data_IF_987704127524
#
_entry.id   IF_987704127524
#
_cell.length_a   1.000
_cell.length_b   1.000
_cell.length_c   1.000
_cell.angle_alpha   90.00
_cell.angle_beta   90.00
_cell.angle_gamma   90.00
#
_symmetry.space_group_name_H-M   'P 1'
#
loop_
_entity.id
_entity.type
_entity.pdbx_description
1 polymer ?
#
# COMPACT_ATOMS: atom_id res chain seq x y z
N UNK A 1 27.92 2.10 -39.73
CA UNK A 1 26.48 1.59 -39.41
C UNK A 1 25.41 2.16 -38.91
N UNK A 2 24.46 2.89 -39.39
CA UNK A 2 23.45 4.05 -39.10
C UNK A 2 22.25 2.55 -38.89
N UNK A 3 21.68 3.20 -37.14
CA UNK A 3 20.64 3.17 -36.35
C UNK A 3 19.85 3.89 -37.13
N UNK A 4 18.46 3.48 -37.45
CA UNK A 4 17.94 4.23 -37.55
C UNK A 4 17.25 4.56 -36.04
N UNK A 5 16.23 5.86 -35.67
CA UNK A 5 15.49 5.79 -34.59
C UNK A 5 14.32 5.84 -35.49
N UNK A 6 13.39 4.98 -34.76
CA UNK A 6 11.49 5.42 -35.20
C UNK A 6 11.10 6.52 -34.37
N UNK A 7 11.15 7.42 -34.80
CA UNK A 7 10.03 8.26 -33.45
C UNK A 7 8.70 8.11 -33.89
N UNK A 8 7.94 7.23 -32.51
CA UNK A 8 6.81 7.47 -32.04
C UNK A 8 6.19 8.66 -31.98
N UNK A 9 5.31 9.43 -32.91
CA UNK A 9 4.83 10.48 -32.27
C UNK A 9 3.66 10.32 -31.81
N UNK A 10 4.00 10.76 -30.33
CA UNK A 10 2.56 10.50 -28.89
C UNK A 10 2.15 11.97 -29.51
N UNK A 11 0.70 11.96 -30.19
CA UNK A 11 0.03 13.19 -30.25
C UNK A 11 -0.45 13.17 -28.52
N UNK A 12 0.65 14.11 -27.91
CA UNK A 12 0.80 15.47 -26.89
C UNK A 12 -0.68 16.95 -27.46
N UNK A 13 -2.21 16.13 -26.94
CA UNK A 13 -3.04 17.19 -27.09
C UNK A 13 -2.38 18.00 -25.49
N UNK A 14 -2.20 19.23 -25.49
CA UNK A 14 -1.59 19.98 -24.69
C UNK A 14 -3.53 20.75 -24.16
N UNK A 15 -3.72 20.20 -23.12
CA UNK A 15 -4.93 20.80 -22.71
C UNK A 15 -4.48 22.27 -21.84
N UNK A 16 -5.17 23.20 -22.52
CA UNK A 16 -4.83 24.96 -22.17
C UNK A 16 -5.60 24.58 -20.48
N UNK A 17 -3.97 24.63 -19.61
CA UNK A 17 -4.96 25.06 -17.89
C UNK A 17 -5.22 26.23 -18.07
N UNK A 18 -6.84 26.83 -18.15
CA UNK A 18 -7.44 28.19 -17.62
C UNK A 18 -7.51 27.25 -16.25
N UNK A 19 -6.84 28.02 -15.42
CA UNK A 19 -6.83 28.30 -13.99
C UNK A 19 -7.75 29.07 -13.83
N UNK A 20 -9.35 28.79 -13.57
CA UNK A 20 -10.42 29.42 -13.05
C UNK A 20 -10.21 29.70 -11.89
N UNK A 21 -10.39 30.59 -11.36
CA UNK A 21 -10.80 30.66 -9.75
C UNK A 21 -11.78 30.81 -9.24
N UNK A 22 -13.13 29.93 -9.28
CA UNK A 22 -13.89 30.19 -9.12
C UNK A 22 -14.86 30.37 -7.43
N UNK A 23 -15.12 31.07 -7.36
CA UNK A 23 -16.07 31.72 -6.29
C UNK A 23 -17.14 30.76 -5.83
N UNK A 24 -17.26 30.34 -4.55
CA UNK A 24 -18.00 29.61 -3.54
C UNK A 24 -19.92 29.34 -4.38
N UNK A 25 -19.98 29.02 -5.99
CA UNK A 25 -21.02 28.83 -6.72
C UNK A 25 -20.86 27.22 -7.02
N UNK A 26 -22.23 26.54 -6.31
CA UNK A 26 -22.22 25.48 -6.85
C UNK A 26 -22.11 25.02 -8.30
N UNK A 27 -21.40 24.26 -8.36
CA UNK A 27 -21.18 23.68 -9.85
C UNK A 27 -22.42 23.12 -10.41
N UNK A 28 -23.52 23.63 -11.15
CA UNK A 28 -24.67 23.29 -11.71
C UNK A 28 -24.52 22.32 -12.95
N UNK A 29 -24.40 21.38 -12.63
CA UNK A 29 -24.10 19.90 -13.38
C UNK A 29 -24.54 20.14 -14.74
N UNK A 30 -24.46 20.79 -16.14
CA UNK A 30 -24.92 20.24 -16.88
C UNK A 30 -25.92 19.53 -17.41
N UNK A 31 -27.41 19.49 -17.54
CA UNK A 31 -28.31 18.55 -17.99
C UNK A 31 -28.13 17.74 -18.93
N UNK A 32 -27.38 17.66 -19.91
CA UNK A 32 -27.14 16.96 -21.18
C UNK A 32 -25.78 16.20 -21.05
N UNK A 33 -24.93 16.00 -19.68
CA UNK A 33 -23.76 15.05 -19.89
C UNK A 33 -23.87 13.93 -19.12
N UNK A 34 -24.28 12.86 -20.14
CA UNK A 34 -24.73 11.95 -19.83
C UNK A 34 -24.13 10.68 -20.94
N UNK A 35 -23.49 9.65 -20.23
CA UNK A 35 -22.58 8.12 -21.20
C UNK A 35 -24.02 7.96 -21.66
N UNK A 36 -23.99 6.83 -23.00
CA UNK A 36 -25.01 5.62 -23.35
C UNK A 36 -25.56 4.44 -22.42
N UNK A 37 -26.65 4.30 -22.27
CA UNK A 37 -27.61 3.67 -21.19
C UNK A 37 -26.75 2.38 -21.56
N UNK A 38 -25.80 1.91 -22.54
CA UNK A 38 -25.01 0.31 -22.78
C UNK A 38 -23.88 0.21 -22.15
N UNK A 39 -23.60 2.21 -21.48
CA UNK A 39 -21.69 1.62 -20.77
C UNK A 39 -22.23 1.51 -19.64
N UNK A 40 -22.01 0.40 -19.14
CA UNK A 40 -21.86 0.48 -17.59
C UNK A 40 -20.24 0.66 -17.44
N UNK A 41 -20.16 1.36 -16.15
CA UNK A 41 -18.69 2.17 -15.79
C UNK A 41 -18.17 1.76 -13.86
N UNK A 42 -16.95 0.77 -14.44
CA UNK A 42 -16.70 0.81 -13.02
C UNK A 42 -15.76 1.54 -12.44
N UNK A 43 -15.35 2.08 -11.14
CA UNK A 43 -14.82 3.16 -10.38
C UNK A 43 -13.88 2.39 -9.47
N UNK A 44 -12.24 2.69 -9.97
CA UNK A 44 -11.67 2.37 -8.50
C UNK A 44 -11.09 3.84 -8.01
N UNK A 45 -11.15 3.61 -7.06
CA UNK A 45 -10.01 4.20 -5.63
C UNK A 45 -9.25 3.38 -5.24
N UNK A 46 -7.88 4.03 -5.44
CA UNK A 46 -7.26 3.03 -4.44
C UNK A 46 -7.17 3.50 -2.67
N UNK A 47 -6.37 2.24 -2.46
CA UNK A 47 -6.32 1.83 -0.51
C UNK A 47 -6.05 3.25 -0.06
N UNK A 48 -5.20 3.64 -0.61
CA UNK A 48 -4.35 4.86 -0.03
C UNK A 48 -5.82 6.02 -0.02
N UNK A 49 -6.53 5.95 -1.22
CA UNK A 49 -7.77 7.22 -0.90
C UNK A 49 -8.89 6.86 -0.62
N UNK A 50 -9.07 5.78 0.45
CA UNK A 50 -10.03 4.90 1.12
C UNK A 50 -9.85 5.54 2.73
N UNK A 51 -8.72 5.40 2.92
CA UNK A 51 -8.24 5.79 4.30
C UNK A 51 -7.19 6.92 4.44
N UNK A 52 -7.51 8.15 3.22
CA UNK A 52 -7.12 9.55 3.02
C UNK A 52 -7.48 10.11 4.26
N UNK A 53 -6.44 10.80 5.16
CA UNK A 53 -6.80 11.84 6.34
C UNK A 53 -6.50 13.02 5.98
N UNK A 54 -6.93 14.35 5.37
CA UNK A 54 -6.37 15.40 6.06
C UNK A 54 -5.88 16.08 7.17
N UNK A 55 -4.53 16.69 7.39
CA UNK A 55 -4.06 17.58 8.61
C UNK A 55 -4.33 18.86 8.11
N UNK A 56 -4.98 19.63 8.79
CA UNK A 56 -4.95 20.96 8.81
C UNK A 56 -5.31 21.78 10.48
N UNK A 57 -4.39 22.64 9.97
CA UNK A 57 -4.37 23.74 11.57
C UNK A 57 -5.77 24.63 11.57
N UNK A 58 -6.49 24.31 12.67
CA UNK A 58 -7.70 25.27 13.25
C UNK A 58 -7.31 26.44 12.62
N UNK A 59 -8.39 27.34 12.16
CA UNK A 59 -8.31 28.59 12.34
C UNK A 59 -8.75 29.24 13.67
N UNK A 60 -9.11 28.59 14.70
CA UNK A 60 -9.35 28.70 16.45
C UNK A 60 -8.37 29.47 16.88
N UNK A 61 -6.96 29.84 16.12
CA UNK A 61 -5.75 30.29 16.97
C UNK A 61 -5.20 29.76 18.23
N UNK A 62 -5.53 28.34 18.43
CA UNK A 62 -5.27 27.50 19.52
C UNK A 62 -4.09 26.28 18.11
N UNK A 63 -3.55 26.48 18.64
CA UNK A 63 -2.33 25.37 18.13
C UNK A 63 -2.98 23.82 18.03
N UNK A 64 -4.56 23.95 18.01
CA UNK A 64 -4.93 22.71 17.70
C UNK A 64 -4.97 21.93 16.13
N UNK A 65 -4.20 21.09 15.94
CA UNK A 65 -4.30 20.40 14.48
C UNK A 65 -5.37 19.27 14.34
N UNK A 66 -6.19 19.72 13.77
CA UNK A 66 -7.29 18.87 13.24
C UNK A 66 -7.27 17.83 12.09
N UNK A 67 -7.78 16.62 12.11
CA UNK A 67 -7.39 15.68 11.30
C UNK A 67 -9.23 15.54 10.76
N UNK A 68 -9.55 15.52 9.32
CA UNK A 68 -10.61 14.82 8.50
C UNK A 68 -10.40 13.73 7.84
N UNK A 69 -10.94 12.74 8.24
CA UNK A 69 -11.06 11.32 7.05
C UNK A 69 -11.79 11.46 6.14
N UNK A 70 -10.89 11.50 4.58
CA UNK A 70 -12.16 12.02 3.74
C UNK A 70 -12.55 10.54 2.76
N UNK A 71 -11.46 9.31 3.58
CA UNK A 71 -11.55 8.48 2.33
C UNK A 71 -13.68 7.92 2.55
N UNK A 72 -13.95 7.72 3.11
CA UNK A 72 -15.39 7.14 3.22
C UNK A 72 -16.27 8.40 2.47
N UNK A 73 -15.82 9.67 2.51
CA UNK A 73 -16.65 10.83 1.31
C UNK A 73 -16.09 11.06 0.05
N UNK A 74 -14.68 10.46 -0.10
CA UNK A 74 -14.36 10.58 -1.50
C UNK A 74 -15.07 9.10 -1.92
N UNK A 75 -15.60 7.62 -1.46
CA UNK A 75 -16.39 6.62 -2.42
C UNK A 75 -17.59 7.14 -2.34
N UNK A 76 -18.28 7.74 -1.40
CA UNK A 76 -19.93 7.83 -0.99
C UNK A 76 -20.09 8.97 -2.18
N UNK A 77 -19.15 9.88 -2.20
CA UNK A 77 -19.49 11.56 -3.40
C UNK A 77 -18.88 11.18 -4.61
N UNK A 78 -18.02 9.90 -4.74
CA UNK A 78 -17.90 9.45 -5.99
C UNK A 78 -18.95 8.64 -6.78
N UNK A 79 -19.55 8.00 -5.86
CA UNK A 79 -20.51 7.16 -6.20
C UNK A 79 -22.00 7.68 -6.60
N UNK A 80 -22.49 8.81 -5.89
CA UNK A 80 -23.40 9.92 -5.88
C UNK A 80 -23.32 10.49 -7.15
N UNK A 81 -22.08 10.90 -7.27
CA UNK A 81 -21.98 12.11 -8.59
C UNK A 81 -21.81 10.95 -9.70
N UNK A 82 -21.51 10.12 -9.66
CA UNK A 82 -21.42 8.97 -11.09
C UNK A 82 -22.65 8.66 -11.59
N UNK A 83 -23.72 8.86 -10.61
CA UNK A 83 -24.90 8.49 -10.87
C UNK A 83 -25.74 9.58 -11.97
N UNK A 84 -24.91 10.59 -11.68
CA UNK A 84 -25.82 11.81 -12.66
C UNK A 84 -25.16 11.74 -14.27
N UNK A 85 -23.79 11.03 -14.15
CA UNK A 85 -22.90 11.19 -15.35
C UNK A 85 -23.42 9.40 -16.08
N UNK A 86 -23.89 8.52 -15.54
CA UNK A 86 -23.63 6.77 -16.09
C UNK A 86 -25.13 6.20 -15.60
N UNK A 87 -25.70 5.82 -16.71
CA UNK A 87 -26.80 5.08 -16.21
C UNK A 87 -26.82 3.79 -15.12
N UNK A 88 -25.41 3.26 -15.18
CA UNK A 88 -24.69 2.20 -14.37
C UNK A 88 -23.32 2.82 -14.25
N UNK A 89 -23.14 2.44 -13.22
CA UNK A 89 -21.89 2.70 -12.06
C UNK A 89 -21.70 2.27 -11.08
N UNK A 90 -20.30 1.42 -10.24
CA UNK A 90 -20.44 1.03 -9.21
C UNK A 90 -18.71 0.94 -8.85
N UNK A 91 -18.58 1.17 -7.79
CA UNK A 91 -17.17 0.73 -7.37
C UNK A 91 -16.36 -0.84 -7.56
N UNK A 92 -15.27 -0.74 -8.09
CA UNK A 92 -14.66 -1.73 -8.96
C UNK A 92 -14.36 -2.48 -7.21
N UNK A 93 -14.50 -3.62 -7.68
CA UNK A 93 -13.88 -4.90 -6.56
C UNK A 93 -13.71 -6.28 -7.34
N UNK A 94 -12.10 -6.47 -6.60
CA UNK A 94 -11.33 -7.39 -7.44
C UNK A 94 -12.28 -8.62 -7.73
N UNK A 95 -13.04 -9.29 -6.92
CA UNK A 95 -14.01 -10.34 -6.22
C UNK A 95 -15.34 -9.92 -7.49
N UNK A 96 -15.36 -8.76 -7.66
CA UNK A 96 -17.06 -7.69 -7.79
C UNK A 96 -17.38 -8.98 -9.50
N UNK A 97 -18.65 -8.70 -9.47
CA UNK A 97 -19.79 -9.89 -10.08
C UNK A 97 -20.47 -9.15 -11.51
N UNK A 98 -19.91 -7.57 -11.86
CA UNK A 98 -20.35 -6.96 -12.89
C UNK A 98 -19.43 -6.89 -14.06
N UNK A 99 -20.21 -6.91 -15.20
CA UNK A 99 -19.33 -6.38 -16.49
C UNK A 99 -19.54 -4.99 -16.39
N UNK A 100 -18.43 -4.39 -17.06
CA UNK A 100 -17.96 -2.81 -17.44
C UNK A 100 -18.02 -2.76 -18.67
N UNK A 101 -18.02 -1.77 -19.37
CA UNK A 101 -17.42 -1.37 -20.43
C UNK A 101 -16.27 0.02 -20.62
N UNK A 102 -16.23 0.79 -19.48
CA UNK A 102 -15.15 1.38 -19.21
C UNK A 102 -15.00 1.23 -17.35
N UNK A 103 -13.52 1.29 -16.93
CA UNK A 103 -12.95 1.35 -15.73
C UNK A 103 -12.32 2.63 -15.28
N UNK A 104 -12.96 3.76 -14.69
CA UNK A 104 -12.31 4.55 -14.36
C UNK A 104 -11.36 4.59 -12.60
N UNK A 105 -10.31 4.78 -13.23
CA UNK A 105 -9.20 4.84 -11.76
C UNK A 105 -9.04 6.04 -11.12
N UNK A 106 -9.42 6.91 -9.73
CA UNK A 106 -9.09 7.87 -10.01
C UNK A 106 -8.59 7.87 -8.53
N UNK A 107 -7.64 9.32 -8.39
CA UNK A 107 -6.75 9.44 -7.49
C UNK A 107 -6.95 10.55 -6.98
N UNK A 108 -7.94 11.02 -5.80
CA UNK A 108 -8.32 12.38 -5.80
C UNK A 108 -7.60 12.72 -4.37
N UNK A 109 -6.84 13.79 -3.90
CA UNK A 109 -6.56 14.25 -3.13
C UNK A 109 -6.65 15.86 -2.17
N UNK A 110 -6.86 16.01 -1.02
CA UNK A 110 -6.94 17.74 -1.10
C UNK A 110 -5.68 17.81 -0.07
N UNK A 111 -5.08 18.78 -0.72
CA UNK A 111 -3.62 19.13 0.35
C UNK A 111 -3.78 20.69 0.54
N UNK A 112 -3.41 21.25 1.73
CA UNK A 112 -3.05 22.93 1.98
C UNK A 112 -1.74 23.87 0.86
N UNK A 113 -2.23 24.42 0.16
CA UNK A 113 -0.94 24.78 -1.02
C UNK A 113 -0.71 25.97 0.07
N UNK A 114 0.64 26.33 1.04
CA UNK A 114 0.38 27.38 1.34
C UNK A 114 -0.46 27.57 2.88
N UNK A 115 -0.45 28.44 3.75
CA UNK A 115 -1.00 28.49 4.88
C UNK A 115 -2.35 29.64 4.54
N UNK A 116 -2.83 29.49 2.81
CA UNK A 116 -4.15 30.34 2.66
C UNK A 116 -4.81 29.95 1.65
N UNK A 117 -4.74 28.40 1.03
CA UNK A 117 -5.34 27.93 -0.28
C UNK A 117 -5.22 26.38 -0.12
N UNK A 118 -6.34 25.66 -0.40
CA UNK A 118 -6.83 24.68 -0.33
C UNK A 118 -6.38 23.89 -1.60
N UNK A 119 -6.12 22.65 -2.04
CA UNK A 119 -6.19 22.66 -3.75
C UNK A 119 -5.94 20.86 -3.72
N UNK A 120 -7.35 20.63 -4.16
CA UNK A 120 -8.27 19.38 -4.13
C UNK A 120 -7.42 18.86 -5.66
N UNK A 121 -6.86 17.75 -5.95
CA UNK A 121 -6.23 17.37 -7.07
C UNK A 121 -6.47 16.04 -7.37
N UNK A 122 -7.71 15.79 -8.87
CA UNK A 122 -7.66 14.25 -9.01
C UNK A 122 -7.17 13.76 -10.31
N UNK A 123 -5.96 12.57 -10.17
CA UNK A 123 -5.37 12.50 -11.42
C UNK A 123 -6.16 11.00 -11.45
N UNK A 124 -6.73 11.05 -12.85
CA UNK A 124 -6.94 9.89 -13.92
C UNK A 124 -6.84 9.26 -14.17
N UNK A 125 -7.09 7.46 -14.50
CA UNK A 125 -6.88 7.29 -16.02
C UNK A 125 -8.58 6.43 -16.28
N UNK A 126 -8.78 6.27 -17.46
CA UNK A 126 -10.06 5.36 -18.25
C UNK A 126 -9.32 4.63 -19.08
N UNK A 127 -10.10 3.36 -18.64
CA UNK A 127 -9.50 2.18 -19.28
C UNK A 127 -10.70 1.19 -19.76
N UNK A 128 -10.98 0.95 -20.79
CA UNK A 128 -11.94 0.12 -21.57
C UNK A 128 -11.99 -1.20 -20.88
N UNK A 129 -12.71 -2.36 -21.43
CA UNK A 129 -13.22 -3.68 -20.74
C UNK A 129 -11.66 -5.04 -21.28
N UNK A 130 -10.97 -4.08 -21.85
CA UNK A 130 -9.83 -5.04 -22.47
C UNK A 130 -8.74 -4.43 -21.85
N UNK A 131 -8.35 -3.55 -20.71
CA UNK A 131 -7.53 -2.87 -19.83
C UNK A 131 -6.72 -2.00 -20.82
N UNK A 132 -6.92 -1.96 -22.03
CA UNK A 132 -6.38 -0.69 -22.76
C UNK A 132 -7.20 0.84 -22.39
N UNK A 133 -5.72 1.43 -22.31
CA UNK A 133 -5.81 2.77 -21.82
C UNK A 133 -6.81 4.08 -22.49
N UNK A 134 -7.32 4.42 -22.41
CA UNK A 134 -8.71 5.02 -23.74
C UNK A 134 -8.47 6.93 -23.13
N UNK A 135 -7.92 7.18 -21.98
CA UNK A 135 -7.70 8.54 -21.25
C UNK A 135 -6.92 8.76 -20.05
N UNK A 136 -6.10 9.65 -20.24
CA UNK A 136 -6.25 10.03 -18.80
C UNK A 136 -6.01 11.43 -18.54
N UNK A 137 -5.94 11.66 -17.56
CA UNK A 137 -5.65 13.48 -17.13
C UNK A 137 -5.92 13.91 -16.06
N UNK A 138 -5.90 15.08 -15.45
CA UNK A 138 -5.72 15.80 -14.25
C UNK A 138 -6.75 16.76 -14.29
N UNK A 139 -7.90 16.98 -12.78
CA UNK A 139 -8.59 17.59 -12.55
C UNK A 139 -8.23 18.70 -11.49
N UNK A 140 -7.91 19.95 -10.95
CA UNK A 140 -7.54 20.58 -10.45
C UNK A 140 -8.61 21.59 -9.67
N UNK A 141 -9.26 21.89 -8.50
CA UNK A 141 -9.93 22.87 -7.94
C UNK A 141 -9.24 23.49 -6.71
N UNK A 142 -8.88 24.89 -6.77
CA UNK A 142 -8.73 25.53 -5.79
C UNK A 142 -9.46 26.32 -5.01
N UNK A 143 -9.37 26.65 -3.51
CA UNK A 143 -10.19 26.97 -2.86
C UNK A 143 -9.47 27.97 -1.95
N UNK A 144 -9.94 29.72 -1.75
CA UNK A 144 -9.14 30.37 -0.71
C UNK A 144 -10.22 30.53 0.17
N UNK A 145 -9.72 30.23 1.63
CA UNK A 145 -10.50 30.68 3.06
C UNK A 145 -10.89 31.75 2.47
N UNK A 146 -12.16 31.77 3.11
CA UNK A 146 -12.56 33.48 3.29
C UNK A 146 -12.73 33.53 5.21
N UNK A 147 -13.70 34.61 5.62
CA UNK A 147 -12.88 34.64 7.13
C UNK A 147 -13.60 33.41 8.22
N UNK A 148 -13.64 31.82 7.50
CA UNK A 148 -14.55 30.60 8.10
C UNK A 148 -13.39 30.00 8.33
N UNK A 149 -12.13 30.23 8.07
CA UNK A 149 -11.22 29.20 8.10
C UNK A 149 -11.57 28.04 7.52
N UNK A 150 -10.76 26.50 8.12
CA UNK A 150 -11.08 25.63 7.21
C UNK A 150 -11.86 24.73 8.35
N UNK A 151 -12.68 23.88 8.03
CA UNK A 151 -13.50 22.87 8.87
C UNK A 151 -14.01 21.82 7.28
N UNK A 152 -14.90 20.33 8.04
CA UNK A 152 -14.71 19.50 7.70
C UNK A 152 -16.02 19.59 6.44
N UNK A 153 -16.49 20.60 6.12
CA UNK A 153 -17.63 21.13 5.35
C UNK A 153 -16.77 21.91 4.11
N UNK A 154 -16.15 22.33 4.05
CA UNK A 154 -15.09 23.05 3.35
C UNK A 154 -14.56 21.83 2.52
N UNK A 155 -14.23 21.28 3.15
CA UNK A 155 -13.40 20.07 3.12
C UNK A 155 -14.19 18.77 2.39
N UNK A 156 -15.12 18.65 2.55
CA UNK A 156 -16.62 17.79 2.02
C UNK A 156 -17.12 18.33 0.49
N UNK A 157 -16.93 19.92 0.31
CA UNK A 157 -17.63 20.59 -0.58
C UNK A 157 -16.38 20.32 -2.10
N UNK A 158 -15.08 20.76 -1.76
CA UNK A 158 -14.19 20.88 -2.31
C UNK A 158 -13.33 19.25 -3.06
N UNK A 159 -14.16 18.33 -2.50
CA UNK A 159 -13.37 16.70 -2.54
C UNK A 159 -14.97 16.89 -3.70
N UNK A 160 -16.53 17.20 -3.08
CA UNK A 160 -17.33 17.26 -4.68
C UNK A 160 -17.06 17.94 -5.73
N UNK A 161 -16.39 18.60 -5.23
CA UNK A 161 -16.39 19.68 -6.62
C UNK A 161 -14.89 19.00 -7.60
N UNK A 162 -14.11 18.44 -6.84
CA UNK A 162 -12.99 18.20 -7.86
C UNK A 162 -13.11 16.51 -8.04
N UNK A 163 -14.21 16.26 -7.84
CA UNK A 163 -15.32 14.62 -8.63
C UNK A 163 -15.66 14.98 -9.32
N UNK A 164 -17.03 15.82 -9.43
CA UNK A 164 -17.66 16.06 -10.27
C UNK A 164 -16.79 16.73 -11.82
N UNK A 165 -16.09 17.92 -11.15
CA UNK A 165 -14.79 17.98 -11.96
C UNK A 165 -14.11 16.92 -13.23
N UNK A 166 -13.80 16.35 -12.84
CA UNK A 166 -12.96 15.09 -12.89
C UNK A 166 -14.54 14.20 -14.13
N UNK A 167 -15.38 13.92 -13.17
CA UNK A 167 -16.72 12.79 -14.38
C UNK A 167 -17.04 13.96 -15.10
N UNK A 168 -16.91 15.15 -15.47
CA UNK A 168 -17.57 15.95 -16.15
C UNK A 168 -16.63 16.16 -17.34
N UNK A 169 -15.33 16.52 -17.12
CA UNK A 169 -13.66 16.28 -17.83
C UNK A 169 -13.95 14.78 -18.78
N UNK A 170 -14.01 13.63 -17.88
CA UNK A 170 -13.83 12.39 -18.24
C UNK A 170 -14.77 12.33 -19.60
N UNK A 171 -16.32 12.46 -19.27
CA UNK A 171 -17.59 12.44 -19.69
C UNK A 171 -17.77 13.34 -21.00
N UNK A 172 -17.27 14.23 -21.37
CA UNK A 172 -16.73 15.59 -22.09
C UNK A 172 -16.23 14.34 -23.41
N UNK A 173 -15.04 14.18 -22.92
CA UNK A 173 -14.01 13.85 -23.85
C UNK A 173 -14.55 12.07 -24.75
N UNK A 174 -15.40 11.42 -23.81
CA UNK A 174 -15.47 10.05 -24.04
C UNK A 174 -16.91 9.91 -24.55
N UNK A 175 -17.71 10.92 -24.56
CA UNK A 175 -19.12 11.19 -25.34
C UNK A 175 -19.28 10.86 -26.35
N UNK A 176 -18.06 11.45 -27.67
CA UNK A 176 -18.19 11.34 -28.96
C UNK A 176 -17.58 9.90 -29.48
N UNK A 177 -17.10 8.84 -28.46
CA UNK A 177 -16.85 7.81 -29.25
C UNK A 177 -17.26 6.55 -28.12
N UNK A 178 -18.11 6.72 -27.03
CA UNK A 178 -18.86 5.87 -25.68
C UNK A 178 -19.57 5.08 -26.05
N UNK A 179 -20.04 4.44 -27.64
CA UNK A 179 -20.73 3.38 -28.36
C UNK A 179 -19.81 2.83 -28.87
N UNK A 180 -18.13 2.98 -28.72
CA UNK A 180 -17.74 2.05 -28.94
C UNK A 180 -17.29 1.08 -27.84
N UNK A 181 -17.58 1.43 -26.59
CA UNK A 181 -17.23 0.84 -24.76
C UNK A 181 -18.57 0.00 -24.32
N UNK A 182 -18.81 -0.95 -25.30
CA UNK A 182 -20.24 -1.64 -24.54
C UNK A 182 -20.12 -2.58 -23.05
N UNK A 183 -20.95 -2.50 -22.49
CA UNK A 183 -20.71 -3.57 -21.16
C UNK A 183 -20.41 -4.48 -21.38
N UNK A 184 -19.18 -5.29 -21.37
CA UNK A 184 -19.42 -6.30 -21.81
C UNK A 184 -19.39 -7.54 -20.79
N UNK A 185 -18.56 -8.78 -20.81
CA UNK A 185 -18.60 -10.02 -20.08
C UNK A 185 -17.80 -9.55 -18.67
N UNK A 186 -18.16 -9.85 -17.31
CA UNK A 186 -17.01 -9.83 -16.38
C UNK A 186 -15.70 -9.98 -16.30
N UNK A 187 -14.97 -8.84 -16.52
CA UNK A 187 -13.19 -9.63 -16.77
C UNK A 187 -12.58 -9.15 -15.41
N UNK A 188 -11.69 -9.63 -14.69
CA UNK A 188 -10.82 -9.15 -14.04
C UNK A 188 -10.18 -7.90 -14.56
N UNK A 189 -9.86 -7.11 -14.04
CA UNK A 189 -8.88 -6.03 -14.43
C UNK A 189 -7.68 -6.22 -13.94
N UNK A 190 -6.69 -6.07 -14.68
CA UNK A 190 -5.25 -6.08 -14.05
C UNK A 190 -4.78 -4.85 -13.33
N UNK A 191 -4.81 -4.95 -12.09
CA UNK A 191 -4.35 -3.89 -11.08
C UNK A 191 -2.99 -3.70 -11.64
N UNK A 192 -2.02 -4.23 -11.94
CA UNK A 192 -0.71 -3.86 -12.48
C UNK A 192 -0.73 -2.32 -13.79
N UNK A 193 -1.53 -2.19 -14.57
CA UNK A 193 -2.14 -1.16 -14.95
C UNK A 193 -1.90 0.01 -14.15
N UNK A 194 -2.33 0.33 -13.15
CA UNK A 194 -2.59 1.39 -12.06
C UNK A 194 -1.79 1.90 -11.65
N UNK A 195 -0.51 1.06 -11.71
CA UNK A 195 0.57 1.32 -10.83
C UNK A 195 2.19 1.20 -11.50
N UNK A 196 3.22 2.07 -10.90
CA UNK A 196 4.44 2.18 -11.22
C UNK A 196 5.10 0.94 -10.78
N UNK A 197 5.64 -0.28 -11.46
CA UNK A 197 6.21 -0.84 -11.16
C UNK A 197 8.26 -0.76 -11.38
N UNK A 198 8.01 0.21 -11.98
CA UNK A 198 9.54 0.41 -11.47
C UNK A 198 9.96 1.41 -10.07
N UNK A 199 8.75 1.91 -9.40
CA UNK A 199 9.40 2.01 -7.87
C UNK A 199 7.93 2.13 -7.46
N UNK A 200 8.66 0.98 -6.48
CA UNK A 200 7.62 0.57 -4.99
C UNK A 200 7.55 1.65 -4.10
N UNK A 201 6.48 1.62 -3.89
CA UNK A 201 6.41 2.81 -2.33
C UNK A 201 6.63 2.14 -1.09
N UNK A 202 6.70 0.92 -0.97
CA UNK A 202 7.16 0.23 0.39
C UNK A 202 7.59 -0.67 -0.32
N UNK A 203 8.95 -1.64 0.61
CA UNK A 203 9.65 -2.06 0.73
C UNK A 203 9.78 -3.13 1.67
N UNK A 204 9.82 -4.51 1.77
CA UNK A 204 10.38 -4.97 2.91
C UNK A 204 10.51 -6.58 2.47
N UNK A 205 10.51 -7.39 3.43
CA UNK A 205 10.94 -8.77 3.65
C UNK A 205 10.37 -9.80 4.25
N UNK A 206 9.34 -10.41 3.95
CA UNK A 206 8.86 -12.02 3.93
C UNK A 206 9.46 -13.31 4.23
N UNK A 207 8.85 -14.13 4.65
CA UNK A 207 9.13 -15.71 4.75
C UNK A 207 7.48 -16.29 4.75
N UNK A 208 8.12 -17.55 4.02
CA UNK A 208 6.85 -18.71 3.50
C UNK A 208 6.76 -19.42 5.55
N UNK A 209 5.96 -19.62 5.90
CA UNK A 209 5.25 -20.37 7.03
C UNK A 209 5.09 -21.56 7.18
N UNK A 210 4.39 -22.21 5.85
CA UNK A 210 3.91 -23.56 5.17
C UNK A 210 3.86 -23.43 3.70
N UNK A 211 3.92 -25.09 3.34
CA UNK A 211 4.11 -25.30 1.84
C UNK A 211 2.99 -24.71 0.95
N UNK A 212 1.81 -24.05 1.23
CA UNK A 212 0.82 -23.95 0.67
C UNK A 212 0.79 -22.10 0.12
N UNK A 213 2.23 -21.45 0.35
CA UNK A 213 2.27 -20.49 -0.34
C UNK A 213 2.22 -19.13 0.50
N UNK A 214 1.50 -19.23 1.80
CA UNK A 214 1.40 -18.23 3.04
C UNK A 214 2.55 -17.95 3.73
N UNK A 215 2.49 -16.77 3.86
CA UNK A 215 4.07 -16.24 3.97
C UNK A 215 3.27 -15.31 5.10
N UNK A 216 4.73 -14.91 6.39
CA UNK A 216 4.82 -12.80 7.15
C UNK A 216 5.39 -12.22 6.70
N UNK A 217 5.00 -10.94 6.93
CA UNK A 217 5.73 -9.65 6.57
C UNK A 217 5.07 -9.02 7.95
N UNK A 218 5.61 -7.63 7.51
CA UNK A 218 5.40 -5.88 8.34
C UNK A 218 3.44 -6.28 7.73
N UNK A 219 2.79 -5.71 8.68
CA UNK A 219 1.75 -4.80 8.12
C UNK A 219 1.98 -3.68 7.56
N UNK A 220 3.02 -2.79 7.97
CA UNK A 220 2.85 -1.59 7.71
C UNK A 220 3.87 -1.51 6.18
N UNK A 221 4.31 -2.85 5.52
CA UNK A 221 4.96 -2.85 4.02
C UNK A 221 3.79 -3.08 3.35
N UNK A 222 3.18 -3.43 3.41
CA UNK A 222 1.66 -3.94 2.73
C UNK A 222 0.39 -3.17 3.04
N UNK A 223 0.73 -2.46 3.72
CA UNK A 223 -0.68 -1.46 3.92
C UNK A 223 -1.02 -0.29 3.17
N UNK A 224 -1.99 -0.07 2.27
CA UNK A 224 -2.78 0.58 1.32
C UNK A 224 -1.91 0.51 0.06
N UNK A 225 -1.56 -1.24 -0.23
CA UNK A 225 -1.18 -1.42 -1.11
C UNK A 225 -2.13 -1.89 -2.29
N UNK A 226 -2.20 -1.21 -3.64
CA UNK A 226 -2.54 -1.84 -4.91
C UNK A 226 -2.51 -3.19 -5.11
N UNK A 227 -1.23 -3.10 -5.49
CA UNK A 227 -0.27 -4.41 -5.69
C UNK A 227 0.39 -4.80 -4.85
N UNK A 228 0.99 -6.31 -4.72
CA UNK A 228 1.93 -6.51 -3.77
C UNK A 228 2.38 -7.79 -4.53
N UNK A 229 4.08 -7.54 -4.81
CA UNK A 229 4.97 -8.62 -5.21
C UNK A 229 5.72 -9.34 -4.36
N UNK A 230 5.66 -10.65 -3.95
CA UNK A 230 6.93 -11.47 -3.55
C UNK A 230 7.87 -11.93 -4.43
N UNK A 231 9.27 -11.55 -4.21
CA UNK A 231 10.31 -11.80 -4.54
C UNK A 231 11.14 -12.69 -4.50
N UNK A 232 10.95 -14.04 -5.41
CA UNK A 232 11.40 -15.13 -5.14
C UNK A 232 12.27 -15.26 -6.24
N UNK A 233 14.03 -14.79 -5.63
CA UNK A 233 15.33 -14.37 -6.70
C UNK A 233 14.51 -13.50 -8.11
N UNK A 234 14.30 -14.09 -8.89
CA UNK A 234 14.52 -12.88 -10.18
C UNK A 234 13.14 -12.96 -10.36
N UNK A 235 12.20 -14.08 -10.01
CA UNK A 235 10.28 -13.85 -10.02
C UNK A 235 9.68 -13.04 -9.16
N UNK A 236 8.82 -12.46 -9.82
CA UNK A 236 8.08 -11.58 -9.18
C UNK A 236 6.47 -12.69 -8.88
N UNK A 237 6.17 -12.96 -7.88
CA UNK A 237 5.22 -13.12 -7.64
C UNK A 237 3.77 -12.74 -7.32
N UNK A 238 2.40 -12.03 -7.54
CA UNK A 238 1.66 -11.76 -6.80
C UNK A 238 1.27 -12.34 -5.76
N UNK A 239 0.57 -10.95 -4.38
CA UNK A 239 0.48 -11.58 -3.64
C UNK A 239 -0.94 -10.75 -3.03
N UNK A 240 -1.89 -11.19 -2.41
CA UNK A 240 -2.72 -11.31 -1.69
C UNK A 240 -2.40 -10.65 0.05
N UNK A 241 -3.01 -10.07 0.18
CA UNK A 241 -3.24 -10.41 2.08
C UNK A 241 -4.61 -10.74 2.63
N UNK A 242 -4.20 -11.84 3.01
CA UNK A 242 -5.10 -12.44 3.90
C UNK A 242 -5.56 -12.49 5.03
N UNK A 243 -4.31 -11.80 6.11
CA UNK A 243 -4.87 -11.56 7.20
C UNK A 243 -3.99 -10.02 7.74
N UNK A 244 -4.26 -9.40 8.42
CA UNK A 244 -3.20 -8.03 9.40
C UNK A 244 -3.74 -7.32 10.51
N UNK A 245 -2.69 -7.14 11.11
CA UNK A 245 -2.79 -6.57 12.56
C UNK A 245 -2.34 -6.05 12.52
N UNK A 246 -2.70 -3.72 12.61
CA UNK A 246 -2.03 -2.97 13.17
C UNK A 246 -1.34 -3.57 14.09
N UNK A 247 -1.54 -4.04 15.27
CA UNK A 247 -1.13 -3.80 16.65
C UNK A 247 0.18 -4.42 17.16
N UNK A 248 0.15 -5.52 16.17
CA UNK A 248 1.29 -6.62 16.28
C UNK A 248 2.14 -6.34 15.05
N UNK A 249 1.69 -5.23 14.15
CA UNK A 249 2.66 -4.94 12.86
C UNK A 249 2.89 -6.21 12.15
N UNK A 250 1.99 -7.38 11.79
CA UNK A 250 2.09 -8.30 10.72
C UNK A 250 1.03 -8.47 9.98
N UNK A 251 1.16 -9.30 8.92
CA UNK A 251 0.23 -9.50 8.00
C UNK A 251 0.64 -10.94 7.26
N UNK A 252 -0.14 -11.64 6.96
CA UNK A 252 -0.22 -13.06 6.11
C UNK A 252 -0.61 -12.37 4.63
N UNK A 253 0.42 -13.11 3.66
CA UNK A 253 0.23 -12.93 2.20
C UNK A 253 0.34 -14.27 1.48
N UNK A 254 -0.71 -14.16 1.05
CA UNK A 254 -0.95 -15.62 0.04
C UNK A 254 -0.25 -15.38 -1.30
N UNK A 255 0.81 -16.10 -1.97
CA UNK A 255 1.07 -16.30 -3.53
C UNK A 255 0.14 -17.16 -4.33
N UNK A 256 -0.83 -17.98 -3.63
CA UNK A 256 -1.26 -19.15 -4.58
C UNK A 256 -0.67 -20.25 -5.38
N UNK A 257 0.71 -20.04 -4.55
CA UNK A 257 1.84 -20.54 -5.34
C UNK A 257 2.41 -21.71 -3.89
N UNK A 258 2.47 -23.06 -4.24
CA UNK A 258 2.92 -23.67 -3.24
C UNK A 258 4.44 -23.93 -3.40
N UNK A 259 4.73 -23.42 -1.79
CA UNK A 259 6.64 -23.41 -1.51
C UNK A 259 6.67 -24.34 -0.86
N UNK A 260 8.20 -25.18 -1.67
CA UNK A 260 8.52 -25.96 -0.99
C UNK A 260 9.40 -25.74 -0.01
N UNK A 261 10.17 -24.77 0.32
CA UNK A 261 10.77 -23.85 1.49
C UNK A 261 9.94 -23.15 2.58
N UNK A 262 9.36 -23.18 3.93
CA UNK A 262 8.97 -22.45 4.84
C UNK A 262 10.04 -23.09 6.31
N UNK A 263 9.71 -21.95 7.28
CA UNK A 263 10.36 -21.52 8.03
C UNK A 263 9.40 -22.45 9.41
N UNK A 264 10.13 -23.18 10.15
CA UNK A 264 9.54 -23.71 11.69
C UNK A 264 9.27 -22.56 12.78
N UNK A 265 8.54 -22.21 13.28
CA UNK A 265 8.37 -21.24 14.49
C UNK A 265 8.98 -21.84 15.34
N UNK A 266 9.93 -21.07 16.50
CA UNK A 266 10.15 -21.39 17.83
C UNK A 266 9.01 -21.87 18.94
N UNK A 267 9.28 -23.31 18.55
CA UNK A 267 8.42 -23.48 19.76
C UNK A 267 8.41 -23.30 21.02
N UNK A 268 7.36 -23.49 22.26
CA UNK A 268 7.46 -22.80 23.79
C UNK A 268 8.64 -22.73 23.95
N UNK A 269 8.94 -21.38 24.30
CA UNK A 269 10.55 -21.32 25.07
C UNK A 269 10.69 -19.80 25.07
N UNK A 270 11.31 -19.31 26.60
CA UNK A 270 11.53 -18.40 26.87
C UNK A 270 12.89 -18.50 26.08
N UNK A 271 12.67 -16.59 25.24
CA UNK A 271 14.28 -16.53 24.53
C UNK A 271 15.16 -16.24 25.92
N UNK A 272 16.55 -16.55 25.45
CA UNK A 272 17.64 -16.04 26.72
C UNK A 272 18.46 -14.99 26.42
N UNK A 273 18.61 -14.11 27.07
CA UNK A 273 19.73 -13.58 26.94
C UNK A 273 20.87 -13.45 26.33
N UNK A 274 21.79 -12.96 25.49
CA UNK A 274 22.90 -13.32 25.01
C UNK A 274 22.44 -14.62 24.18
N UNK A 275 21.24 -15.28 23.99
CA UNK A 275 21.07 -16.05 22.63
C UNK A 275 21.41 -15.53 21.45
N UNK A 276 21.97 -16.15 20.44
CA UNK A 276 22.67 -15.85 19.28
C UNK A 276 21.66 -16.10 18.22
N UNK A 277 21.44 -14.55 17.89
CA UNK A 277 20.45 -14.55 16.36
C UNK A 277 20.65 -14.08 15.14
N UNK A 278 20.61 -14.24 14.12
CA UNK A 278 20.52 -13.81 12.92
C UNK A 278 19.45 -13.15 12.11
N UNK A 279 19.23 -12.16 11.73
CA UNK A 279 18.45 -11.36 10.63
C UNK A 279 18.56 -11.71 9.17
N UNK A 280 17.45 -12.05 8.36
CA UNK A 280 17.72 -12.63 7.24
C UNK A 280 16.36 -11.46 6.77
N UNK A 281 17.08 -9.92 5.16
CA UNK A 281 16.30 -9.50 5.05
C UNK A 281 16.68 -8.89 3.68
N UNK A 282 15.85 -8.32 3.16
CA UNK A 282 16.26 -8.03 1.69
C UNK A 282 15.98 -6.08 1.63
N UNK A 283 17.55 -5.65 2.35
CA UNK A 283 17.36 -4.13 2.55
C UNK A 283 17.57 -3.30 1.43
N UNK A 284 16.82 -2.02 1.58
CA UNK A 284 16.91 -1.26 0.72
C UNK A 284 17.28 -1.69 -0.98
N UNK A 285 16.22 -2.12 -1.17
CA UNK A 285 15.75 -2.80 -1.99
C UNK A 285 15.76 -1.90 -3.82
N UNK A 286 15.76 -0.47 -3.42
CA UNK A 286 15.74 0.18 -4.43
C UNK A 286 17.13 0.48 -4.94
N UNK A 287 18.23 0.24 -4.15
CA UNK A 287 19.61 0.97 -4.05
C UNK A 287 20.69 -0.39 -4.24
N UNK A 288 20.00 -1.37 -3.57
CA UNK A 288 20.96 -2.90 -3.82
C UNK A 288 20.27 -3.71 -4.43
N UNK A 289 21.21 -4.78 -4.94
CA UNK A 289 20.60 -6.16 -5.81
C UNK A 289 19.51 -6.55 -4.60
N UNK A 290 18.77 -7.52 -5.69
CA UNK A 290 17.64 -8.63 -4.95
C UNK A 290 17.71 -9.87 -4.27
N UNK A 291 19.45 -9.58 -3.76
CA UNK A 291 19.90 -10.51 -2.78
C UNK A 291 19.29 -10.41 -1.44
N UNK A 292 19.65 -11.29 -0.55
CA UNK A 292 19.46 -11.42 1.12
C UNK A 292 20.47 -11.06 2.05
N UNK A 293 20.22 -10.17 2.78
CA UNK A 293 21.34 -10.20 3.93
C UNK A 293 20.98 -10.66 5.00
N UNK A 294 22.43 -10.82 5.46
CA UNK A 294 22.55 -12.21 6.64
C UNK A 294 23.14 -11.21 7.50
N UNK A 295 22.34 -10.70 8.73
CA UNK A 295 23.20 -10.15 10.05
C UNK A 295 23.08 -10.37 11.02
N UNK A 296 24.01 -11.00 12.06
CA UNK A 296 24.11 -11.64 13.31
C UNK A 296 24.24 -10.60 14.51
N UNK A 297 23.81 -11.28 15.52
CA UNK A 297 24.11 -10.32 16.98
C UNK A 297 23.23 -11.18 17.87
N UNK A 298 22.63 -10.70 19.23
CA UNK A 298 22.49 -11.29 20.01
C UNK A 298 20.80 -10.80 20.55
N UNK A 299 20.42 -11.51 21.42
CA UNK A 299 19.63 -10.95 22.28
C UNK A 299 19.84 -10.18 23.12
N UNK A 300 19.49 -8.71 23.36
CA UNK A 300 19.62 -7.53 24.46
C UNK A 300 18.75 -7.53 25.30
N UNK A 301 17.85 -7.95 25.13
CA UNK A 301 16.28 -7.37 26.35
C UNK A 301 15.56 -8.30 25.88
N UNK A 302 14.41 -8.92 26.81
CA UNK A 302 13.35 -8.97 26.74
C UNK A 302 12.14 -7.93 26.85
N UNK A 303 12.71 -6.93 27.24
CA UNK A 303 11.89 -5.75 26.59
C UNK A 303 12.05 -5.33 25.37
N UNK A 304 10.42 -4.74 24.67
CA UNK A 304 10.44 -4.34 23.56
C UNK A 304 10.92 -2.58 23.33
N UNK A 305 9.78 -1.80 23.07
CA UNK A 305 9.83 -0.44 22.64
C UNK A 305 8.17 -0.04 23.61
N UNK A 306 8.98 0.96 24.32
CA UNK A 306 7.66 1.29 25.51
C UNK A 306 6.14 1.16 25.06
N UNK A 307 5.36 0.51 26.00
CA UNK A 307 3.67 0.27 25.27
C UNK A 307 3.62 -0.60 24.03
N UNK A 308 5.01 -1.30 23.45
CA UNK A 308 4.93 -2.66 22.40
C UNK A 308 4.55 -3.46 23.16
N UNK A 309 3.51 -4.57 23.10
CA UNK A 309 3.79 -5.65 23.36
C UNK A 309 4.32 -7.16 22.37
N UNK A 310 4.94 -7.42 23.26
CA UNK A 310 5.66 -9.30 22.71
C UNK A 310 6.74 -8.59 21.80
N UNK A 311 7.32 -7.80 22.21
CA UNK A 311 8.77 -7.46 21.59
C UNK A 311 9.82 -7.80 22.21
N UNK A 312 10.96 -8.06 21.69
CA UNK A 312 12.37 -7.98 22.15
C UNK A 312 13.12 -7.59 21.38
N UNK A 313 14.56 -6.79 22.42
CA UNK A 313 15.46 -6.14 21.44
C UNK A 313 16.75 -6.88 21.23
N UNK A 314 16.82 -7.07 19.67
CA UNK A 314 18.25 -7.87 19.80
C UNK A 314 19.61 -6.95 18.59
N UNK A 315 20.92 -7.36 18.91
CA UNK A 315 21.57 -6.44 17.78
C UNK A 315 22.21 -6.57 16.75
N UNK A 316 21.63 -7.90 16.16
CA UNK A 316 21.98 -8.05 14.84
C UNK A 316 21.31 -6.68 14.20
N UNK A 317 22.58 -6.17 13.38
CA UNK A 317 22.05 -4.76 12.47
C UNK A 317 20.48 -5.41 11.50
N UNK A 318 19.93 -4.36 11.44
CA UNK A 318 18.97 -4.33 10.70
C UNK A 318 18.83 -2.85 9.93
N UNK A 319 18.47 -3.08 8.51
CA UNK A 319 18.16 -1.70 7.78
C UNK A 319 16.93 -1.76 7.04
N UNK A 320 16.53 -0.16 6.49
CA UNK A 320 14.99 -0.37 5.81
C UNK A 320 15.18 -1.53 4.69
N UNK A 321 13.74 -2.06 4.66
CA UNK A 321 13.47 -3.39 4.15
C UNK A 321 13.71 -4.56 4.91
N UNK A 322 14.67 -4.56 6.01
CA UNK A 322 14.62 -5.70 6.52
C UNK A 322 13.14 -5.67 7.46
N UNK A 323 12.30 -5.09 7.40
CA UNK A 323 10.78 -4.85 8.42
C UNK A 323 10.12 -6.56 8.16
N UNK A 324 9.37 -7.11 8.22
CA UNK A 324 8.83 -8.53 8.03
C UNK A 324 9.68 -9.86 7.73
N UNK A 325 10.99 -9.68 8.03
CA UNK A 325 12.07 -10.45 8.05
C UNK A 325 12.01 -11.50 9.46
N UNK A 326 12.34 -12.92 8.83
CA UNK A 326 13.02 -13.89 10.08
C UNK A 326 13.70 -13.30 10.61
N UNK A 327 13.60 -13.76 12.24
CA UNK A 327 14.67 -13.79 13.41
C UNK A 327 15.09 -14.84 14.19
N UNK A 328 16.17 -15.54 13.32
CA UNK A 328 16.68 -16.89 13.80
C UNK A 328 17.45 -17.49 14.74
N UNK A 329 16.49 -18.61 15.51
CA UNK A 329 17.97 -19.03 16.22
C UNK A 329 18.81 -19.84 15.99
N UNK A 330 19.89 -20.48 16.52
CA UNK A 330 20.95 -21.11 16.32
C UNK A 330 20.19 -22.52 15.69
N UNK A 331 19.05 -22.95 15.63
CA UNK A 331 18.58 -24.31 15.30
C UNK A 331 17.75 -24.31 14.25
N UNK A 332 17.99 -22.62 13.44
CA UNK A 332 17.32 -22.39 12.19
C UNK A 332 16.01 -22.29 12.82
N UNK A 333 15.45 -21.79 13.86
CA UNK A 333 13.81 -21.62 14.01
C UNK A 333 13.45 -20.18 14.26
N UNK A 334 12.33 -19.34 13.87
CA UNK A 334 11.91 -18.62 13.98
C UNK A 334 11.32 -17.96 15.09
N UNK A 335 12.54 -17.13 15.71
CA UNK A 335 12.64 -16.71 17.11
C UNK A 335 11.62 -15.72 17.28
N UNK A 336 11.61 -14.78 16.17
CA UNK A 336 10.80 -13.43 16.16
C UNK A 336 10.72 -12.73 14.91
N UNK A 337 9.79 -12.11 14.60
CA UNK A 337 10.00 -11.12 12.95
C UNK A 337 10.06 -9.64 13.13
N UNK A 338 11.40 -9.17 12.57
CA UNK A 338 11.71 -7.85 12.81
C UNK A 338 10.70 -6.93 12.24
N UNK A 339 10.41 -5.87 13.46
CA UNK A 339 9.09 -5.00 13.23
C UNK A 339 10.01 -3.69 13.06
N UNK A 340 10.77 -3.33 13.21
CA UNK A 340 11.56 -2.45 13.35
C UNK A 340 12.95 -1.69 13.91
N UNK A 341 13.47 -0.58 13.88
CA UNK A 341 14.62 0.07 14.28
C UNK A 341 13.87 0.86 15.63
N UNK A 342 14.51 1.97 16.01
CA UNK A 342 14.15 3.02 16.70
C UNK A 342 14.15 4.04 15.63
N UNK A 343 13.53 5.09 15.97
CA UNK A 343 13.57 6.09 14.70
C UNK A 343 14.57 7.16 15.01
N UNK A 344 15.82 7.12 14.44
CA UNK A 344 16.94 7.26 14.86
C UNK A 344 16.78 9.26 14.13
N UNK A 345 15.70 9.46 13.17
CA UNK A 345 15.81 10.51 12.91
C UNK A 345 15.29 11.59 14.29
N UNK A 346 14.06 11.24 14.84
CA UNK A 346 13.91 11.60 15.92
C UNK A 346 15.20 11.82 17.23
N UNK A 347 15.42 10.34 17.16
CA UNK A 347 16.80 10.18 18.98
C UNK A 347 17.74 11.36 17.93
N UNK A 348 18.38 11.69 17.06
CA UNK A 348 18.93 12.42 16.75
C UNK A 348 18.87 13.87 16.81
N UNK A 349 17.64 14.11 16.51
CA UNK A 349 17.53 15.84 16.98
C UNK A 349 17.53 16.04 18.41
N UNK A 350 17.48 15.01 19.08
CA UNK A 350 17.97 14.88 20.60
C UNK A 350 18.94 14.76 21.26
N UNK A 351 20.45 14.23 20.01
CA UNK A 351 21.33 14.22 19.93
C UNK A 351 21.64 12.56 20.39
N UNK A 352 20.96 11.65 20.12
CA UNK A 352 20.96 10.28 20.35
C UNK A 352 20.83 9.69 19.37
N UNK A 353 22.10 9.03 18.81
CA UNK A 353 22.27 8.48 18.11
C UNK A 353 22.55 6.48 18.37
N UNK A 354 21.13 5.95 18.56
CA UNK A 354 20.88 4.46 18.75
C UNK A 354 22.03 3.63 17.77
N UNK A 355 22.32 2.61 18.35
CA UNK A 355 23.13 1.95 17.60
C UNK A 355 23.15 0.57 17.70
N UNK A 356 22.66 -0.49 17.06
CA UNK A 356 22.36 -2.16 17.25
C UNK A 356 21.02 -2.12 17.64
N UNK A 357 19.80 -1.28 18.03
CA UNK A 357 19.00 -1.40 18.78
C UNK A 357 17.56 -1.84 17.52
N UNK A 358 17.17 -2.75 17.78
CA UNK A 358 16.31 -3.60 17.01
C UNK A 358 15.31 -4.38 17.68
N UNK A 359 14.23 -4.32 16.86
CA UNK A 359 13.07 -5.00 17.91
C UNK A 359 12.42 -6.11 17.13
N UNK A 360 12.10 -7.08 17.50
CA UNK A 360 11.58 -8.02 16.77
C UNK A 360 10.47 -8.35 17.86
N UNK A 361 9.01 -8.66 17.06
CA UNK A 361 7.97 -9.40 17.22
C UNK A 361 8.06 -10.97 18.09
N UNK A 362 7.95 -11.70 19.08
CA UNK A 362 8.36 -12.60 19.60
C UNK A 362 7.76 -13.68 19.09
N UNK A 363 8.06 -15.43 18.67
CA UNK A 363 7.38 -16.36 17.76
C UNK A 363 6.22 -16.77 18.71
N UNK A 364 5.81 -16.61 19.82
CA UNK A 364 4.52 -17.00 20.86
C UNK A 364 3.35 -15.95 20.47
N UNK A 365 4.03 -14.82 19.90
CA UNK A 365 2.63 -13.91 19.62
C UNK A 365 2.50 -13.97 18.22
N UNK A 366 3.48 -14.18 17.23
CA UNK A 366 3.57 -14.61 15.90
C UNK A 366 2.31 -15.88 15.58
N UNK A 367 3.10 -16.94 16.18
CA UNK A 367 2.33 -18.02 16.62
C UNK A 367 0.49 -17.91 17.20
N UNK A 368 0.52 -17.07 17.95
CA UNK A 368 -0.89 -16.56 18.49
C UNK A 368 -1.88 -16.16 17.19
N UNK A 369 -0.58 -15.08 16.73
CA UNK A 369 -1.76 -14.63 15.02
C UNK A 369 -2.09 -15.30 13.86
N UNK A 370 -0.95 -16.21 14.04
CA UNK A 370 -1.39 -17.26 12.41
C UNK A 370 -3.06 -18.34 12.99
N UNK A 371 -2.87 -18.88 13.91
CA UNK A 371 -3.70 -19.39 14.61
C UNK A 371 -5.27 -18.73 14.48
N UNK A 372 -5.43 -17.79 15.24
CA UNK A 372 -6.57 -17.35 15.22
C UNK A 372 -6.84 -16.45 13.50
N UNK A 373 -6.08 -16.55 12.62
CA UNK A 373 -6.16 -16.50 11.28
C UNK A 373 -6.45 -17.19 10.90
N UNK A 374 -6.37 -18.90 11.31
CA UNK A 374 -6.43 -19.78 10.54
C UNK A 374 -5.20 -20.51 9.58
N UNK A 375 -4.49 -20.15 9.92
CA UNK A 375 -2.75 -20.30 9.01
C UNK A 375 -2.33 -21.25 9.48
N UNK A 376 -1.93 -22.45 8.69
CA UNK A 376 -1.08 -23.93 9.10
C UNK A 376 0.54 -22.71 9.18
N UNK A 377 1.18 -23.47 10.54
CA UNK A 377 2.44 -23.24 10.48
C UNK A 377 2.92 -24.62 11.29
N UNK A 378 4.31 -24.92 11.03
CA UNK A 378 5.14 -25.80 12.25
C UNK A 378 5.95 -25.45 13.16
N UNK A 379 6.22 -26.11 14.12
CA UNK A 379 7.17 -25.48 15.42
C UNK A 379 8.45 -26.35 14.71
N UNK A 380 9.43 -25.51 15.77
CA UNK A 380 10.49 -25.75 15.52
C UNK A 380 10.65 -27.28 16.34
N UNK A 381 12.01 -27.87 16.55
CA UNK A 381 12.29 -29.19 17.33
C UNK A 381 12.22 -28.52 18.67
N UNK A 382 11.94 -29.42 19.47
CA UNK A 382 11.64 -28.81 21.29
C UNK A 382 12.82 -29.92 21.83
N UNK A 383 13.64 -30.72 21.14
CA UNK A 383 14.58 -30.72 21.84
C UNK A 383 16.15 -29.96 22.11
N UNK A 384 16.52 -29.46 23.40
CA UNK A 384 17.66 -28.15 23.64
C UNK A 384 19.01 -29.19 23.30
N UNK A 385 18.70 -30.81 22.85
CA UNK A 385 20.33 -30.85 22.58
C UNK A 385 20.98 -30.97 21.46
N UNK A 386 19.54 -30.53 20.62
CA UNK A 386 19.82 -30.23 18.94
C UNK A 386 20.75 -29.17 18.88
N UNK A 387 22.64 -29.22 19.08
CA UNK A 387 23.52 -28.28 18.76
C UNK A 387 23.52 -28.58 17.42
N UNK A 388 22.97 -27.57 16.54
CA UNK A 388 23.51 -27.35 15.26
C UNK A 388 23.41 -25.84 14.91
N UNK A 389 24.34 -24.75 14.50
CA UNK A 389 23.88 -23.91 13.65
C UNK A 389 23.69 -24.50 12.57
N UNK A 390 22.45 -24.10 11.96
CA UNK A 390 21.46 -24.71 10.75
C UNK A 390 21.98 -23.83 10.29
N UNK A 391 22.83 -24.52 8.76
CA UNK A 391 23.56 -23.35 7.75
C UNK A 391 22.33 -22.77 7.22
N UNK A 392 23.21 -21.25 7.39
CA UNK A 392 21.95 -20.14 6.52
C UNK A 392 21.31 -20.18 5.23
N UNK A 393 21.61 -21.22 4.32
CA UNK A 393 22.21 -21.70 3.20
C UNK A 393 20.44 -22.54 3.12
N UNK A 394 20.40 -23.42 4.27
CA UNK A 394 18.60 -23.99 4.36
C UNK A 394 17.55 -22.83 4.75
N UNK A 395 18.04 -21.99 5.13
CA UNK A 395 16.63 -20.78 5.55
C UNK A 395 16.14 -20.01 4.63
N UNK A 396 17.45 -19.61 3.90
CA UNK A 396 17.39 -18.57 2.72
C UNK A 396 16.27 -18.49 1.81
N UNK A 397 16.18 -20.20 1.35
CA UNK A 397 15.13 -20.32 0.38
C UNK A 397 13.66 -20.35 0.80
N UNK A 398 13.53 -19.72 1.69
CA UNK A 398 12.07 -19.46 2.22
C UNK A 398 11.75 -18.06 2.50
N UNK A 399 12.99 -17.12 2.80
CA UNK A 399 12.79 -15.79 2.95
C UNK A 399 12.89 -14.85 1.51
N UNK A 400 12.27 -14.10 1.64
CA UNK A 400 11.50 -13.01 0.05
C UNK A 400 11.31 -11.64 0.46
N UNK A 401 11.64 -11.24 -0.75
CA UNK A 401 11.22 -9.59 -1.09
C UNK A 401 9.85 -9.51 -1.06
N UNK A 402 9.21 -8.36 0.10
CA UNK A 402 8.29 -7.68 -0.33
C UNK A 402 8.32 -6.39 -1.19
N UNK A 403 7.59 -6.03 -1.91
CA UNK A 403 7.34 -4.89 -2.60
C UNK A 403 5.77 -4.88 -2.67
N UNK A 404 5.64 -3.16 -2.64
CA UNK A 404 4.04 -2.69 -2.30
C UNK A 404 4.26 -1.62 -3.35
N UNK A 405 3.04 -1.65 -4.39
CA UNK A 405 3.11 -0.57 -4.92
C UNK A 405 1.39 -0.07 -5.02
N UNK A 406 1.45 1.18 -5.00
CA UNK A 406 0.14 2.20 -4.33
C UNK A 406 -0.15 3.24 -5.89
#
# INVERSE_FOLDING_TARGET
>A
MRLRHELFAGLVVLASTASTCLAADGLTLPKDVVLPANVAVAIYLPNQVREFRSVFRSASGFQTTDSVQLGNTFEETTLESARHFFSTSFMYEAAGTAGYGLLIAMHPTVKSEDRQQLVATAHYAVFNSTGVSVLKGDSVVRWAPGFGGYNSDVMGRLTEQVINRTLTDIVAQLRPTADKFPTGEKTPFNLDLLVDKDHAAMSGTGFFVNGTGQLLTAAHVVHNCTVIDVRLGSNALPATVTASSALLDMAVLDTHVSSEHFLPLRHEGRLELGENVANIGFPLQSVMTDAPTVTRGALSSRAGLTGSLGQFQFSAPIQPGASGGPVIGARGDVVGVAVGTLNAQELLKQGVLPQNVNFALEAQYVQKFLRNNGVAFTEGATDPHVSADVPIDNVLPAVVGVRCYQ
#
